data_IF_413360813919
#
_entry.id   IF_413360813919
#
_cell.length_a   1.000
_cell.length_b   1.000
_cell.length_c   1.000
_cell.angle_alpha   90.00
_cell.angle_beta   90.00
_cell.angle_gamma   90.00
#
_symmetry.space_group_name_H-M   'P 1'
#
loop_
_entity.id
_entity.type
_entity.pdbx_description
1 polymer ?
#
# COMPACT_ATOMS: atom_id res chain seq x y z
N UNK A 1 -1.12 -0.52 32.88
CA UNK A 1 -1.07 -2.32 32.07
C UNK A 1 -0.35 -2.51 30.72
N UNK A 2 0.62 -3.42 30.91
CA UNK A 2 1.77 -3.54 29.61
C UNK A 2 0.74 -3.80 28.27
N UNK A 3 1.02 -3.81 27.32
CA UNK A 3 0.38 -4.14 25.85
C UNK A 3 1.53 -5.08 25.94
N UNK A 4 0.86 -6.48 25.54
CA UNK A 4 1.87 -7.63 24.63
C UNK A 4 2.73 -7.16 23.35
N UNK A 5 3.62 -7.68 23.30
CA UNK A 5 4.41 -7.58 22.18
C UNK A 5 4.42 -8.18 20.94
N UNK A 6 3.01 -9.19 21.31
CA UNK A 6 2.25 -9.13 19.33
C UNK A 6 1.16 -8.08 19.66
N UNK A 7 0.60 -7.48 20.36
CA UNK A 7 -0.53 -6.14 20.24
C UNK A 7 0.02 -5.67 19.25
N UNK A 8 1.22 -4.99 20.11
CA UNK A 8 2.20 -3.77 19.32
C UNK A 8 2.45 -4.00 18.23
N UNK A 9 2.96 -5.13 17.92
CA UNK A 9 3.04 -5.96 16.57
C UNK A 9 2.17 -5.38 15.59
N UNK A 10 1.19 -6.50 15.96
CA UNK A 10 -0.01 -6.55 14.82
C UNK A 10 -0.10 -4.75 14.44
N UNK A 11 -0.29 -4.04 15.47
CA UNK A 11 -0.56 -2.78 15.36
C UNK A 11 -0.37 -1.71 14.71
N UNK A 12 1.80 -2.06 14.69
CA UNK A 12 2.43 -1.34 14.16
C UNK A 12 2.46 -2.10 12.54
N UNK A 13 1.58 -3.27 12.09
CA UNK A 13 1.32 -3.47 10.97
C UNK A 13 0.03 -2.57 10.09
N UNK A 14 -0.59 -2.69 11.10
CA UNK A 14 -1.80 -1.33 10.68
C UNK A 14 -1.45 0.35 9.97
N UNK A 15 -0.28 0.35 11.58
CA UNK A 15 -0.22 1.61 11.34
C UNK A 15 1.07 1.92 9.81
N UNK A 16 1.61 0.99 9.70
CA UNK A 16 2.71 0.90 8.17
C UNK A 16 1.80 1.64 7.21
N UNK A 17 0.52 0.11 6.93
CA UNK A 17 -0.16 0.27 5.58
C UNK A 17 -0.89 1.84 6.23
N UNK A 18 -1.26 2.10 7.36
CA UNK A 18 -1.85 3.40 7.23
C UNK A 18 -1.28 4.79 6.14
N UNK A 19 0.42 4.41 6.95
CA UNK A 19 1.61 5.12 6.35
C UNK A 19 2.20 5.45 4.83
N UNK A 20 1.77 4.24 4.57
CA UNK A 20 2.04 3.91 3.01
C UNK A 20 0.82 4.28 2.35
N UNK A 21 -0.26 4.18 3.17
CA UNK A 21 -1.44 4.62 2.03
C UNK A 21 -1.52 5.98 1.95
N UNK A 22 -1.14 6.54 2.58
CA UNK A 22 -1.02 8.15 2.29
C UNK A 22 0.01 8.95 1.75
N UNK A 23 0.88 8.24 1.27
CA UNK A 23 1.68 8.51 0.71
C UNK A 23 1.56 9.32 -0.56
N UNK A 24 1.93 10.77 -0.32
CA UNK A 24 1.62 11.85 -1.65
C UNK A 24 2.92 12.23 -2.80
N UNK A 25 3.63 11.38 -2.41
CA UNK A 25 5.02 11.51 -3.43
C UNK A 25 4.80 10.68 -5.13
N UNK A 26 5.73 10.67 -5.80
CA UNK A 26 5.15 9.76 -7.57
C UNK A 26 6.67 8.88 -7.79
N UNK A 27 6.96 8.11 -6.61
CA UNK A 27 8.32 7.45 -6.81
C UNK A 27 7.42 5.96 -7.15
N UNK A 28 7.22 5.80 -8.22
CA UNK A 28 6.64 4.28 -8.58
C UNK A 28 6.28 3.52 -7.65
N UNK A 29 7.61 2.74 -6.74
CA UNK A 29 7.56 1.72 -6.04
C UNK A 29 6.24 1.99 -5.02
N UNK A 30 6.66 3.53 -4.16
CA UNK A 30 6.14 4.26 -3.15
C UNK A 30 4.25 4.00 -3.54
N UNK A 31 4.40 4.12 -5.42
CA UNK A 31 2.89 4.63 -5.23
C UNK A 31 2.02 2.89 -5.89
N UNK A 32 2.95 2.27 -5.69
CA UNK A 32 2.89 0.96 -5.59
C UNK A 32 2.38 0.51 -4.20
N UNK A 33 2.89 0.31 -3.45
CA UNK A 33 3.05 0.17 -2.12
C UNK A 33 1.51 0.92 -1.39
N UNK A 34 1.64 2.23 -1.70
CA UNK A 34 0.01 2.85 -1.46
C UNK A 34 -1.19 2.45 -1.79
N UNK A 35 -0.64 1.90 -3.44
CA UNK A 35 -2.57 1.19 -3.65
C UNK A 35 -2.65 -0.16 -3.04
N UNK A 36 -1.90 -0.99 -2.84
CA UNK A 36 -1.63 -2.42 -2.10
C UNK A 36 -2.45 -2.07 -0.92
N UNK A 37 -1.66 -0.74 -0.25
CA UNK A 37 -2.22 -0.14 1.39
C UNK A 37 -3.76 -0.43 1.28
N UNK A 38 -4.37 0.67 0.58
CA UNK A 38 -5.27 1.02 0.25
C UNK A 38 -6.41 -0.14 -0.11
N UNK A 39 -6.05 -0.98 -0.77
CA UNK A 39 -6.38 -2.22 -1.32
C UNK A 39 -7.19 -3.06 -0.05
N UNK A 40 -5.70 -3.20 0.73
CA UNK A 40 -5.91 -4.19 1.82
C UNK A 40 -6.51 -3.60 3.17
N UNK A 41 -6.51 -2.18 3.26
CA UNK A 41 -7.15 -1.90 4.29
C UNK A 41 -8.50 -1.52 4.03
N UNK A 42 -9.39 -1.37 3.08
CA UNK A 42 -10.43 -1.21 2.51
C UNK A 42 -11.48 -2.78 2.05
N UNK A 43 -10.55 -3.87 1.67
CA UNK A 43 -11.02 -5.11 1.23
C UNK A 43 -11.71 -5.89 2.07
N UNK A 44 -11.82 -5.65 3.34
CA UNK A 44 -12.44 -6.58 4.80
C UNK A 44 -11.83 -7.93 4.27
N UNK A 45 -10.49 -8.42 3.94
CA UNK A 45 -9.82 -9.79 3.23
C UNK A 45 -10.07 -10.50 4.87
N UNK A 46 -10.09 -11.45 4.81
CA UNK A 46 -9.78 -12.80 5.87
C UNK A 46 -8.31 -12.05 6.26
N UNK A 47 -6.97 -11.94 5.79
CA UNK A 47 -5.86 -11.80 6.34
C UNK A 47 -5.75 -9.93 6.79
N UNK A 48 -6.50 -9.32 6.39
CA UNK A 48 -6.92 -7.92 7.06
C UNK A 48 -7.45 -8.57 8.52
N UNK A 49 -8.62 -8.82 8.52
CA UNK A 49 -9.34 -9.49 10.00
C UNK A 49 -8.47 -9.83 11.27
N UNK A 50 -8.25 -10.83 10.16
CA UNK A 50 -7.03 -11.59 11.41
C UNK A 50 -6.46 -10.96 12.11
N UNK A 51 -5.45 -9.87 11.46
CA UNK A 51 -4.14 -9.13 12.24
C UNK A 51 -4.87 -7.82 12.77
N UNK A 52 -6.24 -7.41 12.51
CA UNK A 52 -7.48 -6.79 13.18
C UNK A 52 -7.36 -7.20 14.26
N UNK A 53 -8.09 -8.38 14.63
CA UNK A 53 -7.99 -9.66 15.46
C UNK A 53 -6.76 -9.52 16.33
N UNK A 54 -6.01 -10.04 15.95
CA UNK A 54 -4.51 -9.63 17.01
C UNK A 54 -4.62 -8.01 17.89
N UNK A 55 -4.66 -7.27 16.82
CA UNK A 55 -4.55 -5.74 17.14
C UNK A 55 -5.54 -4.91 17.49
N UNK A 56 -6.63 -5.92 18.38
CA UNK A 56 -7.76 -5.74 19.20
C UNK A 56 -8.51 -4.14 18.45
N UNK A 57 -8.98 -4.74 17.39
CA UNK A 57 -9.49 -3.61 16.35
C UNK A 57 -10.43 -4.07 15.81
N UNK A 58 -11.72 -3.47 15.62
CA UNK A 58 -12.86 -4.25 14.82
C UNK A 58 -12.75 -4.07 13.24
N UNK A 59 -12.52 -5.19 12.84
CA UNK A 59 -12.39 -5.07 11.61
C UNK A 59 -13.70 -4.26 10.46
N UNK A 60 -14.81 -4.65 10.68
CA UNK A 60 -15.63 -4.08 10.02
C UNK A 60 -15.94 -2.57 10.18
N UNK A 61 -15.51 -2.10 11.53
CA UNK A 61 -15.68 -0.65 11.62
C UNK A 61 -14.48 0.16 10.65
N UNK A 62 -13.07 -0.74 11.16
CA UNK A 62 -11.95 -0.18 10.28
C UNK A 62 -12.02 -0.07 9.05
N UNK A 63 -12.66 -1.17 8.11
CA UNK A 63 -13.15 -1.37 6.85
C UNK A 63 -13.86 -0.04 6.62
N UNK A 64 -15.09 0.32 6.77
CA UNK A 64 -15.71 1.54 6.59
C UNK A 64 -15.73 3.22 7.46
N UNK A 65 -14.62 2.85 8.23
CA UNK A 65 -13.78 4.22 8.29
C UNK A 65 -12.94 4.44 7.54
N UNK A 66 -11.82 3.54 6.84
CA UNK A 66 -10.73 3.78 6.04
C UNK A 66 -11.04 4.08 4.23
N UNK A 67 -12.56 3.12 4.24
CA UNK A 67 -13.24 3.38 3.16
C UNK A 67 -13.95 4.93 2.79
N UNK A 68 -14.54 5.42 3.89
CA UNK A 68 -14.94 6.64 3.83
C UNK A 68 -13.94 7.55 3.83
N UNK A 69 -12.63 7.35 4.41
CA UNK A 69 -11.56 8.03 4.12
C UNK A 69 -11.24 8.89 2.39
N UNK A 70 -11.08 7.50 2.02
CA UNK A 70 -10.62 7.18 0.65
C UNK A 70 -11.66 8.11 -0.29
N UNK A 71 -13.20 8.27 0.43
CA UNK A 71 -13.89 9.22 -0.73
C UNK A 71 -13.67 10.26 -0.26
N UNK A 72 -12.79 10.26 0.94
CA UNK A 72 -12.36 11.82 0.92
C UNK A 72 -11.06 12.66 0.79
N UNK A 73 -10.68 11.49 -0.58
CA UNK A 73 -8.89 11.44 -0.78
C UNK A 73 -8.17 11.46 0.58
N UNK A 74 -8.44 11.22 1.30
CA UNK A 74 -7.18 11.17 2.21
C UNK A 74 -6.36 10.15 2.10
N UNK A 75 -6.99 8.56 1.38
CA UNK A 75 -6.21 7.51 1.30
C UNK A 75 -6.51 6.89 -0.48
N UNK A 76 -6.27 7.92 -1.31
CA UNK A 76 -6.72 7.74 -2.53
C UNK A 76 -5.54 7.91 -3.29
N UNK A 77 -5.61 7.03 -4.28
CA UNK A 77 -4.32 7.75 -5.53
C UNK A 77 -4.83 8.87 -6.07
N UNK A 78 -3.81 9.88 -6.14
CA UNK A 78 -4.54 11.19 -6.90
C UNK A 78 -4.03 10.57 -8.76
N UNK A 79 -4.62 11.64 -9.55
CA UNK A 79 -4.34 11.77 -10.76
C UNK A 79 -3.09 11.48 -11.09
N UNK A 80 -2.19 12.30 -10.73
CA UNK A 80 -0.46 12.58 -11.04
C UNK A 80 -0.16 10.55 -10.54
N UNK A 81 -0.58 10.23 -9.56
CA UNK A 81 -0.41 8.95 -9.00
C UNK A 81 -0.21 8.05 -10.23
N UNK A 82 -1.44 8.22 -10.88
CA UNK A 82 -2.41 7.39 -11.57
C UNK A 82 -1.55 7.07 -12.69
N UNK A 83 -1.03 8.62 -13.03
CA UNK A 83 -0.57 8.71 -14.36
C UNK A 83 1.06 8.05 -14.44
N UNK A 84 1.52 7.89 -13.33
CA UNK A 84 2.81 6.94 -12.86
C UNK A 84 2.50 5.91 -13.41
N UNK A 85 1.80 5.24 -12.48
CA UNK A 85 1.20 3.53 -12.55
C UNK A 85 0.97 2.98 -13.54
N UNK A 86 0.44 3.82 -14.73
CA UNK A 86 -0.55 3.68 -16.15
C UNK A 86 0.93 3.66 -16.94
N UNK A 87 1.94 4.58 -16.79
CA UNK A 87 2.78 4.82 -17.83
C UNK A 87 3.59 3.68 -18.43
N UNK A 88 3.67 3.24 -19.39
CA UNK A 88 4.00 2.65 -19.86
C UNK A 88 5.43 2.42 -19.68
N UNK A 89 6.28 0.61 -19.64
CA UNK A 89 7.54 0.53 -19.34
C UNK A 89 8.26 1.20 -20.79
N UNK A 90 9.33 1.40 -20.23
CA UNK A 90 10.18 1.89 -21.41
C UNK A 90 10.69 0.84 -21.94
N UNK A 91 10.74 0.49 -23.29
CA UNK A 91 11.49 -0.62 -23.76
C UNK A 91 13.39 0.48 -24.01
N UNK A 92 13.92 0.00 -23.79
CA UNK A 92 15.85 0.16 -23.82
C UNK A 92 16.18 -0.60 -25.04
N UNK A 93 15.62 0.26 -26.27
CA UNK A 93 16.21 -0.27 -27.31
C UNK A 93 17.68 -0.37 -27.51
N UNK A 94 17.96 0.16 -26.76
CA UNK A 94 19.64 -0.37 -26.62
C UNK A 94 19.97 -1.42 -26.08
N UNK A 95 19.11 -2.17 -25.60
CA UNK A 95 19.02 -3.11 -24.34
C UNK A 95 19.65 -3.76 -25.42
N UNK A 96 19.86 -4.18 -25.55
CA UNK A 96 20.61 -4.70 -27.03
C UNK A 96 22.21 -4.15 -26.38
N UNK A 97 22.21 -3.25 -26.30
CA UNK A 97 23.35 -2.70 -26.29
C UNK A 97 23.73 -2.90 -25.02
N UNK A 98 23.72 -3.50 -24.63
CA UNK A 98 24.02 -3.16 -23.47
C UNK A 98 24.53 -4.49 -23.08
N UNK A 99 24.32 -4.68 -23.28
CA UNK A 99 24.09 -5.69 -23.26
C UNK A 99 24.84 -5.99 -23.13
N UNK A 100 24.71 -5.83 -23.48
CA UNK A 100 25.57 -6.94 -23.66
C UNK A 100 25.98 -7.35 -23.52
N UNK A 101 26.03 -7.07 -24.01
CA UNK A 101 26.88 -7.41 -23.53
C UNK A 101 27.25 -8.11 -23.02
N UNK A 102 27.15 -8.25 -23.03
CA UNK A 102 27.49 -8.93 -22.25
C UNK A 102 27.40 -10.19 -22.13
N UNK A 103 27.52 -10.32 -23.03
CA UNK A 103 27.14 -10.79 -23.46
C UNK A 103 27.08 -11.37 -23.16
N UNK A 104 26.86 -10.69 -23.81
CA UNK A 104 27.44 -11.54 -24.60
C UNK A 104 27.40 -11.45 -24.40
#
# INVERSE_FOLDING_TARGET
>A
MDKSPELILFRAIINQALRDAMYDGVYKYHIIDKREAIQWLTSDSVDFKTICSYAEIDASQATRKFTAAMKLDLYALRDDQNLVLNKPRKKYKHKGKFRLTFNE
#
